data_IF_526950106420
#
_entry.id   IF_526950106420
#
_cell.length_a   1.000
_cell.length_b   1.000
_cell.length_c   1.000
_cell.angle_alpha   90.00
_cell.angle_beta   90.00
_cell.angle_gamma   90.00
#
_symmetry.space_group_name_H-M   'P 1'
#
loop_
_entity.id
_entity.type
_entity.pdbx_description
1 polymer ?
#
# COMPACT_ATOMS: atom_id res chain seq x y z
N UNK A 1 6.20 15.97 -18.07
CA UNK A 1 5.29 15.80 -16.65
C UNK A 1 5.11 14.15 -17.05
N UNK A 2 5.65 13.57 -16.57
CA UNK A 2 6.14 11.98 -16.50
C UNK A 2 4.76 11.64 -15.88
N UNK A 3 3.94 10.56 -16.72
CA UNK A 3 2.32 10.02 -16.81
C UNK A 3 2.77 9.18 -15.43
N UNK A 4 2.44 9.49 -14.46
CA UNK A 4 2.86 8.45 -12.88
C UNK A 4 1.89 7.82 -13.02
N UNK A 5 1.71 6.49 -13.84
CA UNK A 5 0.77 5.15 -14.03
C UNK A 5 1.17 4.51 -13.58
N UNK A 6 0.56 3.43 -12.74
CA UNK A 6 0.49 2.40 -12.71
C UNK A 6 0.61 1.47 -13.74
N UNK A 7 1.58 1.04 -13.88
CA UNK A 7 2.19 -0.23 -14.88
C UNK A 7 2.03 -1.67 -14.48
N UNK A 8 2.55 -1.62 -13.18
CA UNK A 8 2.32 -3.01 -12.38
C UNK A 8 1.20 -2.72 -11.33
N UNK A 9 0.83 -4.17 -11.04
CA UNK A 9 -0.37 -4.00 -9.82
C UNK A 9 -0.09 -5.25 -9.56
N UNK A 10 -0.81 -6.02 -8.03
CA UNK A 10 -0.91 -6.50 -7.68
C UNK A 10 -2.01 -6.91 -5.83
N UNK A 11 -2.28 -7.96 -6.11
CA UNK A 11 -3.05 -7.69 -4.28
C UNK A 11 -2.19 -8.72 -3.41
N UNK A 12 -2.27 -8.14 -2.41
CA UNK A 12 -1.46 -8.95 -1.19
C UNK A 12 -2.75 -9.50 -0.72
N UNK A 13 -2.28 -10.90 -0.11
CA UNK A 13 -3.28 -11.82 0.28
C UNK A 13 -2.99 -12.15 1.51
N UNK A 14 -1.81 -12.13 1.96
CA UNK A 14 -1.25 -12.16 3.43
C UNK A 14 -0.15 -11.43 3.36
N UNK A 15 -0.03 -11.35 4.79
CA UNK A 15 0.79 -9.28 4.99
C UNK A 15 0.90 -9.77 5.84
N UNK A 16 1.38 -11.55 6.86
CA UNK A 16 2.20 -11.68 7.68
C UNK A 16 3.42 -11.51 7.68
N UNK A 17 4.09 -11.54 6.90
CA UNK A 17 5.75 -11.51 6.54
C UNK A 17 5.55 -10.23 6.13
N UNK A 18 5.18 -9.30 6.47
CA UNK A 18 5.12 -8.14 5.43
C UNK A 18 5.08 -7.93 3.68
N UNK A 19 5.42 -6.52 3.58
CA UNK A 19 5.26 -7.08 1.92
C UNK A 19 6.24 -5.67 1.82
N UNK A 20 7.04 -6.01 0.50
CA UNK A 20 8.10 -5.05 -0.28
C UNK A 20 7.72 -5.49 -1.69
N UNK A 21 8.04 -4.67 -2.62
CA UNK A 21 8.51 -4.77 -3.40
C UNK A 21 10.43 -4.93 -4.19
N UNK A 22 10.63 -6.09 -4.86
CA UNK A 22 11.55 -6.30 -5.45
C UNK A 22 12.68 -4.57 -5.26
N UNK A 23 14.08 -4.65 -5.03
CA UNK A 23 15.28 -3.35 -5.03
C UNK A 23 14.33 -2.08 -3.70
N UNK A 24 13.61 -2.37 -3.34
CA UNK A 24 12.67 -1.24 -2.62
C UNK A 24 11.88 -0.50 -3.72
N UNK A 25 11.37 -0.73 -4.65
CA UNK A 25 10.87 -0.11 -5.56
C UNK A 25 9.55 0.45 -5.02
N UNK A 26 9.32 1.74 -5.03
CA UNK A 26 8.22 3.08 -4.40
C UNK A 26 6.84 2.16 -4.80
N UNK A 27 5.82 2.11 -4.67
CA UNK A 27 4.44 1.10 -4.50
C UNK A 27 3.60 2.36 -3.98
N UNK A 28 2.20 2.83 -4.70
CA UNK A 28 0.93 2.79 -3.58
C UNK A 28 0.07 1.80 -3.50
N UNK A 29 -0.63 1.86 -2.12
CA UNK A 29 -1.43 1.33 -2.27
C UNK A 29 -3.18 1.69 -2.37
N UNK A 30 -4.25 0.57 -2.81
CA UNK A 30 -5.61 0.49 -2.88
C UNK A 30 -5.78 -0.27 -1.79
N UNK A 31 -7.11 0.38 -1.08
CA UNK A 31 -7.41 -0.37 -0.02
C UNK A 31 -9.39 -0.21 -0.17
N UNK A 32 -9.93 -1.15 -0.64
CA UNK A 32 -11.04 -2.07 -0.27
C UNK A 32 -11.56 -2.56 1.14
N UNK A 33 -12.63 -1.65 1.62
CA UNK A 33 -13.58 -2.31 2.45
C UNK A 33 -14.18 -3.25 2.18
N UNK A 34 -14.48 -4.38 3.06
CA UNK A 34 -14.80 -5.65 3.24
C UNK A 34 -16.20 -5.70 3.32
N UNK A 35 -16.73 -4.83 4.47
CA UNK A 35 -17.68 -4.72 5.59
C UNK A 35 -18.41 -3.91 5.54
N UNK A 36 -18.79 -3.51 3.63
CA UNK A 36 -19.87 -2.62 3.64
C UNK A 36 -20.25 -1.11 4.46
N UNK A 37 -19.14 -1.01 4.92
CA UNK A 37 -18.75 -0.27 6.03
C UNK A 37 -18.19 1.50 5.47
N UNK A 38 -18.98 2.44 4.95
CA UNK A 38 -17.97 3.71 4.25
C UNK A 38 -17.13 4.24 5.23
N UNK A 39 -15.89 4.21 5.61
CA UNK A 39 -15.19 5.00 6.20
C UNK A 39 -14.20 5.43 4.68
N UNK A 40 -13.77 7.02 5.54
CA UNK A 40 -13.45 7.71 4.35
C UNK A 40 -11.34 7.33 4.01
N UNK A 41 -10.92 7.26 4.89
CA UNK A 41 -9.48 6.87 5.53
C UNK A 41 -9.29 5.77 6.88
N UNK A 42 -7.91 5.25 6.86
CA UNK A 42 -7.46 4.76 7.83
C UNK A 42 -5.99 4.75 8.32
N UNK A 43 -5.52 3.72 8.69
CA UNK A 43 -4.13 4.15 9.46
C UNK A 43 -3.79 3.28 9.35
N UNK A 44 -2.75 3.24 8.19
CA UNK A 44 -1.34 1.80 7.99
C UNK A 44 -0.41 2.19 8.65
N UNK A 45 0.42 0.97 9.05
CA UNK A 45 1.82 1.21 9.22
C UNK A 45 2.35 0.98 8.04
N UNK A 46 3.33 2.11 7.83
CA UNK A 46 4.32 1.90 6.21
C UNK A 46 5.88 2.59 6.64
N UNK A 47 6.64 2.43 5.66
CA UNK A 47 7.96 2.80 5.24
C UNK A 47 7.89 3.51 3.90
N UNK A 48 7.93 5.13 3.76
CA UNK A 48 8.07 5.66 2.83
C UNK A 48 9.50 6.09 2.60
N UNK A 49 9.68 5.93 1.21
CA UNK A 49 10.66 5.86 0.16
C UNK A 49 11.70 7.10 1.18
N UNK A 50 11.31 8.13 2.00
CA UNK A 50 12.47 9.10 2.58
C UNK A 50 12.33 8.91 4.26
N UNK A 51 11.00 7.86 4.89
CA UNK A 51 11.64 7.96 5.85
C UNK A 51 12.81 6.47 6.44
N UNK A 52 13.19 6.86 7.48
CA UNK A 52 13.88 6.07 8.59
C UNK A 52 13.80 4.98 9.01
N UNK A 53 12.21 5.00 9.65
CA UNK A 53 11.78 3.93 10.35
C UNK A 53 10.19 3.59 9.85
N UNK A 54 9.73 2.58 10.24
CA UNK A 54 8.32 2.08 9.99
C UNK A 54 7.14 3.38 10.93
N UNK A 55 6.24 3.74 10.20
CA UNK A 55 5.18 5.22 11.57
C UNK A 55 3.88 4.40 10.58
N UNK A 56 3.09 5.56 11.49
CA UNK A 56 1.84 5.59 10.89
C UNK A 56 1.46 6.37 9.71
N UNK A 57 0.67 5.86 8.72
CA UNK A 57 0.57 6.98 6.96
C UNK A 57 -0.98 6.77 7.36
N UNK A 58 -1.60 7.79 7.38
CA UNK A 58 -3.17 7.73 6.73
C UNK A 58 -3.09 7.39 5.27
N UNK A 59 -4.50 6.46 5.08
CA UNK A 59 -4.51 5.96 3.63
C UNK A 59 -5.93 6.30 3.34
N UNK A 60 -6.61 6.92 2.27
CA UNK A 60 -7.97 6.72 1.61
C UNK A 60 -8.42 5.36 1.77
N UNK A 61 -9.26 4.75 2.03
CA UNK A 61 -10.36 3.74 1.29
C UNK A 61 -11.02 4.04 0.23
N UNK A 62 -11.07 3.18 -0.81
CA UNK A 62 -11.71 3.72 -2.10
C UNK A 62 -10.94 4.59 -2.94
N UNK A 63 -9.68 4.83 -2.92
CA UNK A 63 -9.03 5.46 -3.40
C UNK A 63 -7.15 5.06 -3.43
N UNK A 64 -6.12 5.38 -4.53
CA UNK A 64 -5.05 4.94 -4.92
C UNK A 64 -4.42 6.32 -3.63
N UNK A 65 -2.95 5.48 -2.43
CA UNK A 65 -2.34 6.73 -2.29
C UNK A 65 -1.78 7.60 -2.98
N UNK A 66 -1.25 8.73 -2.42
CA UNK A 66 0.01 9.51 -3.09
C UNK A 66 1.25 9.21 -2.23
N UNK A 67 1.13 7.90 -1.50
CA UNK A 67 2.65 8.10 -1.27
C UNK A 67 3.53 7.01 -1.66
N UNK A 68 4.61 7.26 -1.63
CA UNK A 68 5.42 6.49 -2.48
C UNK A 68 6.14 5.09 -1.24
N UNK A 69 5.54 4.17 -0.83
CA UNK A 69 5.73 2.85 -0.11
C UNK A 69 6.75 2.64 -0.56
N UNK A 70 7.65 1.96 0.13
CA UNK A 70 8.61 0.96 -0.22
C UNK A 70 8.45 -0.66 1.03
N UNK A 71 8.05 -0.01 1.87
CA UNK A 71 7.73 -1.28 2.81
C UNK A 71 6.44 -1.43 3.60
N UNK A 72 5.76 -2.13 3.90
CA UNK A 72 4.58 -2.86 5.08
C UNK A 72 5.30 -3.88 6.28
N UNK A 73 5.34 -3.30 6.96
CA UNK A 73 5.54 -4.26 8.09
C UNK A 73 4.66 -5.68 8.22
N UNK A 74 5.05 -6.92 8.81
CA UNK A 74 4.04 -7.48 9.24
C UNK A 74 2.45 -7.44 9.48
N UNK A 75 1.31 -7.33 9.17
CA UNK A 75 0.25 -7.05 10.06
C UNK A 75 -0.50 -5.34 9.96
N UNK A 76 0.35 -5.21 8.96
CA UNK A 76 0.13 -3.58 8.71
C UNK A 76 -1.01 -2.80 8.93
N UNK A 77 -1.89 -3.79 8.14
CA UNK A 77 -3.03 -3.55 8.31
C UNK A 77 -3.73 -4.63 8.21
N UNK A 78 -5.33 -4.51 8.96
CA UNK A 78 -6.26 -5.28 8.76
C UNK A 78 -6.78 -5.87 7.58
N UNK A 79 -6.01 -7.31 7.27
CA UNK A 79 -6.24 -8.10 5.96
C UNK A 79 -8.16 -8.62 6.09
N UNK A 80 -8.55 -8.98 7.44
CA UNK A 80 -9.75 -9.55 7.44
C UNK A 80 -10.61 -7.93 6.91
N UNK A 81 -10.51 -6.98 7.16
CA UNK A 81 -11.24 -5.52 7.01
C UNK A 81 -11.40 -5.25 5.78
N UNK A 82 -9.76 -4.99 5.50
CA UNK A 82 -9.30 -4.46 4.28
C UNK A 82 -8.97 -5.17 2.93
N UNK A 83 -9.29 -5.56 1.60
CA UNK A 83 -8.81 -6.07 0.80
C UNK A 83 -7.65 -5.31 0.33
N UNK A 84 -6.14 -5.39 -0.01
CA UNK A 84 -5.42 -4.28 -0.33
C UNK A 84 -4.60 -4.75 -1.58
N UNK A 85 -4.56 -3.58 -2.71
CA UNK A 85 -3.97 -3.86 -3.35
C UNK A 85 -2.48 -3.15 -3.74
N UNK A 86 -1.89 -3.51 -4.55
CA UNK A 86 -0.48 -2.51 -5.09
C UNK A 86 -0.42 -2.40 -6.18
N UNK A 87 0.23 -0.93 -6.42
CA UNK A 87 0.44 -0.48 -7.83
C UNK A 87 1.90 0.22 -8.14
N UNK A 88 2.94 -0.41 -8.65
CA UNK A 88 3.94 0.62 -9.27
C UNK A 88 4.13 0.90 -10.81
N UNK A 89 4.79 2.45 -10.82
CA UNK A 89 5.33 3.00 -11.81
C UNK A 89 5.87 2.01 -12.74
N UNK A 90 6.97 1.39 -12.20
CA UNK A 90 7.86 0.39 -13.20
C UNK A 90 7.57 -0.95 -12.64
N UNK A 91 8.10 -1.57 -13.62
CA UNK A 91 7.03 -3.44 -13.51
C UNK A 91 8.82 -4.00 -12.88
N UNK A 92 8.49 -4.86 -11.85
CA UNK A 92 9.27 -5.29 -10.81
C UNK A 92 9.02 -6.79 -10.87
N UNK A 93 9.06 -7.19 -12.47
CA UNK A 93 9.33 -8.18 -13.17
C UNK A 93 9.56 -8.82 -14.26
#
# INVERSE_FOLDING_TARGET
>A
MEDVRIVAKGRIKDLSKGFRLPESLPFSIYLRSKTGVVENDTLIQCRLICDKEIGDFPVPVGDWTPGKIVALPPNAIDTAKYEIYWGASDNPY
#
